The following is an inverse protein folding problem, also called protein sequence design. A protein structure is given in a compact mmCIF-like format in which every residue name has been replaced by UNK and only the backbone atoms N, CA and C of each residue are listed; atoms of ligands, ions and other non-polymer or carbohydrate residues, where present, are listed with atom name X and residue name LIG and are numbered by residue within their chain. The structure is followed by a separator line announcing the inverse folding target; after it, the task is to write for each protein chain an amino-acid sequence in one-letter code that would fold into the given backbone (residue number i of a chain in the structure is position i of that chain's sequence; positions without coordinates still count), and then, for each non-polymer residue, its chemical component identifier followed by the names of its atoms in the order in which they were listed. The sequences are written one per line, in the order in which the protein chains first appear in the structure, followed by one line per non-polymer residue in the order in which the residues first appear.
data_IF_151925089563
#
_entry.id   IF_151925089563
#
_cell.length_a   1.000
_cell.length_b   1.000
_cell.length_c   1.000
_cell.angle_alpha   90.00
_cell.angle_beta   90.00
_cell.angle_gamma   90.00
#
_symmetry.space_group_name_H-M   'P 1'
#
loop_
_entity.id
_entity.type
_entity.pdbx_description
1 polymer ?
#
# COMPACT_ATOMS: atom_id res chain seq x y z
N UNK A 1 2.33 -0.20 -14.90
CA UNK A 1 1.02 -0.07 -15.72
C UNK A 1 1.69 0.76 -17.32
N UNK A 2 1.86 -0.03 -18.08
CA UNK A 2 2.49 -0.33 -19.41
C UNK A 2 1.69 1.29 -20.36
N UNK A 3 0.47 1.12 -19.58
CA UNK A 3 -0.53 1.79 -20.93
C UNK A 3 -1.03 3.59 -19.98
N UNK A 4 -0.17 3.59 -19.10
CA UNK A 4 -0.22 5.08 -17.93
C UNK A 4 1.15 5.26 -17.81
N UNK A 5 1.25 6.66 -18.62
CA UNK A 5 3.22 7.47 -18.58
C UNK A 5 3.02 8.72 -17.35
N UNK A 6 4.07 9.03 -17.08
CA UNK A 6 4.56 10.32 -16.28
C UNK A 6 5.65 10.99 -16.57
N UNK A 7 6.22 11.54 -17.39
CA UNK A 7 6.86 11.87 -18.33
C UNK A 7 7.62 11.26 -19.13
N UNK A 8 6.52 10.58 -19.29
CA UNK A 8 7.49 9.72 -20.88
C UNK A 8 7.64 8.43 -20.02
N UNK A 9 7.99 8.32 -18.58
CA UNK A 9 8.16 6.98 -17.88
C UNK A 9 6.80 6.09 -17.51
N UNK A 10 6.77 4.83 -18.06
CA UNK A 10 5.71 3.72 -16.76
C UNK A 10 5.65 4.36 -15.72
N UNK A 11 4.54 4.18 -15.32
CA UNK A 11 4.13 4.32 -13.85
C UNK A 11 4.09 2.73 -13.02
N UNK A 12 4.57 2.96 -11.65
CA UNK A 12 4.33 1.85 -11.31
C UNK A 12 2.89 0.63 -11.51
N UNK A 13 2.69 -0.44 -11.29
CA UNK A 13 1.75 -1.11 -11.66
C UNK A 13 1.14 -1.20 -10.01
N UNK A 14 1.82 -0.69 -9.29
CA UNK A 14 1.43 -1.65 -7.78
C UNK A 14 0.16 0.08 -6.99
N UNK A 15 1.54 1.20 -7.49
CA UNK A 15 0.70 2.47 -7.39
C UNK A 15 -0.58 2.61 -8.07
N UNK A 16 -1.06 2.27 -9.34
CA UNK A 16 -2.02 2.45 -10.31
C UNK A 16 -3.39 1.49 -9.56
N UNK A 17 -2.90 0.28 -9.52
CA UNK A 17 -4.11 -0.73 -8.58
C UNK A 17 -4.33 -0.22 -7.04
N UNK A 18 -2.82 0.15 -6.23
CA UNK A 18 -3.82 0.90 -5.14
C UNK A 18 -4.79 1.75 -5.40
N UNK A 19 -4.22 2.82 -6.08
CA UNK A 19 -4.75 4.16 -6.11
C UNK A 19 -6.09 4.10 -6.66
N UNK A 20 -6.28 3.42 -7.61
CA UNK A 20 -7.68 3.12 -8.05
C UNK A 20 -8.96 2.45 -6.85
N UNK A 21 -7.82 1.54 -6.32
CA UNK A 21 -9.35 0.50 -5.48
C UNK A 21 -9.49 1.36 -4.51
N UNK A 22 -8.63 2.01 -3.71
CA UNK A 22 -8.49 3.15 -2.62
C UNK A 22 -9.19 4.00 -2.98
N UNK A 23 -9.95 4.98 -4.56
CA UNK A 23 -10.04 6.32 -4.76
C UNK A 23 -11.58 5.94 -4.76
N UNK A 24 -11.68 4.55 -5.56
CA UNK A 24 -13.16 4.68 -5.66
C UNK A 24 -13.97 3.60 -4.77
N UNK A 25 -13.28 3.35 -3.88
CA UNK A 25 -14.09 2.50 -2.63
C UNK A 25 -14.20 2.89 -0.95
N UNK A 26 -12.89 3.61 -0.70
CA UNK A 26 -12.42 3.80 0.55
C UNK A 26 -14.32 4.61 1.52
N UNK A 27 -14.60 5.36 1.29
CA UNK A 27 -15.62 5.64 1.59
C UNK A 27 -17.12 4.96 1.68
N UNK A 28 -17.37 4.08 0.87
CA UNK A 28 -18.41 2.83 0.55
C UNK A 28 -18.13 1.98 1.88
N UNK A 29 -16.63 1.62 1.88
CA UNK A 29 -16.05 0.60 2.89
C UNK A 29 -16.24 1.33 4.23
N UNK A 30 -15.55 2.41 4.62
CA UNK A 30 -16.06 3.26 6.50
C UNK A 30 -17.61 3.57 6.24
N UNK A 31 -18.71 3.63 5.63
CA UNK A 31 -20.03 3.65 5.79
C UNK A 31 -20.58 2.44 6.21
N UNK A 32 -19.62 1.83 5.62
CA UNK A 32 -20.35 0.02 6.38
C UNK A 32 -19.65 -0.54 6.95
N UNK A 33 -18.99 0.02 7.70
CA UNK A 33 -18.02 -0.27 9.09
C UNK A 33 -17.06 -1.22 8.73
N UNK A 34 -16.68 -1.03 7.16
CA UNK A 34 -15.27 -1.95 6.67
C UNK A 34 -13.96 -0.97 6.59
N UNK A 35 -12.68 -1.51 5.81
CA UNK A 35 -12.33 -0.06 5.65
C UNK A 35 -11.08 -1.08 4.12
N UNK A 36 -10.37 0.03 3.70
CA UNK A 36 -9.43 -0.19 2.55
C UNK A 36 -8.54 -1.05 2.87
N UNK A 37 -8.44 -2.20 2.31
CA UNK A 37 -7.69 -3.81 2.75
C UNK A 37 -6.83 -3.88 1.51
N UNK A 38 -5.38 -3.89 1.71
CA UNK A 38 -4.87 -4.88 0.68
C UNK A 38 -3.91 -5.66 1.26
N UNK A 39 -3.26 -6.34 0.54
CA UNK A 39 -2.38 -7.61 0.49
C UNK A 39 -1.18 -7.14 -0.11
N UNK A 40 0.22 -6.85 0.12
CA UNK A 40 1.06 -6.96 -0.24
C UNK A 40 2.48 -7.64 -0.43
N UNK A 41 2.38 -8.21 -2.15
CA UNK A 41 2.99 -9.41 -2.58
C UNK A 41 4.81 -8.72 -2.62
N UNK A 42 5.25 -9.99 -2.36
CA UNK A 42 6.85 -10.00 -2.75
C UNK A 42 7.82 -8.83 -2.38
N UNK A 43 7.91 -8.30 -1.20
CA UNK A 43 8.68 -7.46 -0.29
C UNK A 43 10.00 -8.32 -0.17
N UNK A 44 11.01 -7.60 0.05
CA UNK A 44 11.89 -8.39 0.03
C UNK A 44 12.70 -7.31 1.11
N UNK A 45 12.67 -6.52 1.23
CA UNK A 45 12.66 -5.53 2.67
C UNK A 45 12.12 -5.02 3.18
N UNK A 46 12.24 -4.39 4.73
CA UNK A 46 11.83 -3.52 5.90
C UNK A 46 11.70 -1.86 4.57
N UNK A 47 12.55 -1.68 3.98
CA UNK A 47 12.69 -0.73 3.55
C UNK A 47 11.67 -0.45 2.38
N UNK A 48 11.12 -1.67 1.73
CA UNK A 48 10.29 -1.57 1.20
C UNK A 48 8.80 -1.36 1.84
N UNK A 49 8.80 -2.40 2.47
CA UNK A 49 7.75 -2.09 3.98
C UNK A 49 7.15 -0.39 4.29
N UNK A 50 8.41 0.38 4.67
CA UNK A 50 8.32 2.05 5.13
C UNK A 50 7.73 3.01 3.82
N UNK A 51 8.44 2.29 2.92
CA UNK A 51 7.82 3.00 1.28
C UNK A 51 6.32 2.78 1.17
N UNK A 52 5.57 1.65 1.38
CA UNK A 52 4.08 1.49 1.35
C UNK A 52 3.70 2.19 2.70
N UNK A 53 4.24 2.04 4.09
CA UNK A 53 3.78 3.08 4.75
C UNK A 53 3.58 4.44 4.66
N UNK A 54 4.32 5.06 4.05
CA UNK A 54 4.84 6.36 3.62
C UNK A 54 3.60 6.64 2.02
N UNK A 55 2.83 5.69 1.36
CA UNK A 55 1.83 5.66 0.57
C UNK A 55 1.05 6.16 0.95
N UNK A 56 0.58 5.02 1.83
CA UNK A 56 -0.57 4.85 3.02
C UNK A 56 -0.68 5.88 3.74
N UNK A 57 -0.04 6.77 4.25
CA UNK A 57 -0.03 7.77 5.58
C UNK A 57 0.06 8.94 4.40
N UNK A 58 0.38 9.57 2.99
CA UNK A 58 0.03 10.25 2.29
C UNK A 58 -1.21 10.20 1.77
N UNK A 59 -1.88 9.16 1.61
CA UNK A 59 -3.07 8.79 1.60
C UNK A 59 -4.20 9.58 2.20
N UNK A 60 -4.00 8.87 3.97
CA UNK A 60 -4.97 9.05 4.65
C UNK A 60 -4.90 11.14 4.60
N UNK A 61 -3.66 11.35 4.79
CA UNK A 61 -3.84 12.82 4.54
C UNK A 61 -4.41 13.34 3.90
N UNK A 62 -3.67 12.93 2.49
CA UNK A 62 -4.71 13.69 1.19
C UNK A 62 -6.52 13.64 1.15
N UNK A 63 -6.36 12.09 1.80
CA UNK A 63 -8.55 12.24 1.90
C UNK A 63 -8.51 12.69 3.07
N UNK A 64 -7.92 13.07 4.34
CA UNK A 64 -8.16 13.56 5.81
C UNK A 64 -8.64 12.57 6.77
N UNK A 65 -8.29 11.17 6.19
CA UNK A 65 -8.49 9.79 7.44
C UNK A 65 -7.56 9.99 8.61
N UNK A 66 -7.89 9.09 9.41
CA UNK A 66 -7.27 8.99 10.49
C UNK A 66 -6.09 7.87 10.28
N UNK A 67 -4.86 7.91 10.46
CA UNK A 67 -3.74 7.62 10.54
C UNK A 67 -4.24 5.50 11.01
N UNK A 68 -4.00 4.91 9.76
CA UNK A 68 -4.35 3.72 10.06
C UNK A 68 -5.56 3.33 9.85
N UNK A 69 -6.01 3.92 8.78
CA UNK A 69 -7.63 3.60 8.09
C UNK A 69 -7.43 2.73 7.27
N UNK A 70 -6.25 2.70 6.44
CA UNK A 70 -5.64 1.58 5.37
C UNK A 70 -5.03 0.73 6.20
N UNK A 71 -5.06 -0.71 6.28
CA UNK A 71 -4.76 -2.30 6.74
C UNK A 71 -4.50 -2.16 5.24
N UNK A 72 -3.07 -3.49 5.77
CA UNK A 72 -2.67 -3.93 4.80
C UNK A 72 -1.99 -5.14 5.52
N UNK A 73 -2.40 -6.43 4.58
CA UNK A 73 -1.49 -7.96 4.95
C UNK A 73 -0.17 -8.02 4.17
N UNK A 74 0.99 -8.17 4.79
CA UNK A 74 2.42 -8.71 3.97
C UNK A 74 2.35 -10.27 3.58
N UNK A 75 2.26 -10.50 2.61
CA UNK A 75 3.10 -11.72 2.19
C UNK A 75 4.22 -11.90 2.43
N UNK A 76 4.72 -12.98 3.32
CA UNK A 76 6.20 -13.37 3.48
C UNK A 76 6.51 -14.00 2.59
N UNK A 77 6.90 -14.07 0.85
CA UNK A 77 6.79 -14.93 0.16
C UNK A 77 8.57 -14.93 -0.89
N UNK A 78 9.60 -14.26 0.23
CA UNK A 78 10.71 -14.27 -0.57
C UNK A 78 11.55 -14.34 0.44
N UNK A 79 12.69 -14.87 -0.01
CA UNK A 79 13.92 -15.43 0.69
C UNK A 79 14.39 -13.97 1.64
N UNK A 80 14.57 -12.93 0.89
CA UNK A 80 15.19 -11.81 1.30
C UNK A 80 14.14 -11.23 2.84
N UNK A 81 12.41 -11.41 2.65
CA UNK A 81 11.63 -11.15 3.75
C UNK A 81 11.32 -11.52 4.97
N UNK A 82 11.59 -13.14 4.73
CA UNK A 82 11.94 -13.98 5.72
C UNK A 82 13.42 -13.44 6.88
N UNK A 83 13.85 -12.91 6.83
CA UNK A 83 15.17 -12.37 7.82
C UNK A 83 14.79 -10.96 8.28
N UNK A 84 13.43 -10.29 7.82
CA UNK A 84 13.31 -9.27 7.76
C UNK A 84 12.05 -9.01 8.29
N UNK A 85 11.27 -10.00 8.92
CA UNK A 85 9.48 -9.95 9.68
C UNK A 85 9.45 -9.19 10.08
N UNK A 86 10.61 -8.74 11.31
CA UNK A 86 10.06 -7.98 12.45
C UNK A 86 10.29 -6.71 11.90
N UNK A 87 11.34 -6.17 10.78
CA UNK A 87 11.78 -4.67 10.76
C UNK A 87 10.15 -4.25 9.33
N UNK A 88 9.73 -5.39 8.98
CA UNK A 88 8.73 -5.20 8.12
C UNK A 88 7.44 -4.81 8.85
N UNK A 89 7.45 -5.86 9.93
CA UNK A 89 6.14 -5.54 10.51
C UNK A 89 6.32 -4.11 11.28
N UNK A 90 7.28 -3.40 11.92
CA UNK A 90 7.75 -2.17 12.57
C UNK A 90 7.74 -0.78 11.71
N UNK A 91 7.92 -1.45 10.44
CA UNK A 91 7.65 -0.35 9.62
C UNK A 91 6.69 0.08 8.94
N UNK A 92 5.87 -0.35 8.79
CA UNK A 92 4.46 -0.45 8.30
C UNK A 92 3.31 0.08 8.71
#
# INVERSE_FOLDING_TARGET
EKHVTWHGQIIPGALFDFALYFYNNYKALLQKGSGPYFYLPKLQSHHEAKWWSEVFHFTEDYFGLDTGTIKATVLIETLPAVFEMDEILFSL
#
